data_IF_147711426763
#
_entry.id   IF_147711426763
#
_cell.length_a   1.000
_cell.length_b   1.000
_cell.length_c   1.000
_cell.angle_alpha   90.00
_cell.angle_beta   90.00
_cell.angle_gamma   90.00
#
_symmetry.space_group_name_H-M   'P 1'
#
loop_
_entity.id
_entity.type
_entity.pdbx_description
1 polymer ?
#
# COMPACT_ATOMS: atom_id res chain seq x y z
N UNK A 1 20.49 57.21 50.12
CA UNK A 1 20.97 56.90 49.22
C UNK A 1 19.89 55.57 48.56
N UNK A 2 19.21 55.93 47.61
CA UNK A 2 18.40 55.21 46.74
C UNK A 2 19.50 53.94 45.78
N UNK A 3 19.35 52.88 46.15
CA UNK A 3 19.55 51.77 44.57
C UNK A 3 18.29 52.20 43.58
N UNK A 4 18.92 51.76 42.44
CA UNK A 4 17.89 51.59 41.03
C UNK A 4 17.47 50.63 40.87
N UNK A 5 15.94 50.07 41.38
CA UNK A 5 15.07 49.09 40.94
C UNK A 5 15.49 49.04 39.38
N UNK A 6 16.52 48.19 38.84
CA UNK A 6 15.83 47.38 37.60
C UNK A 6 14.95 46.81 37.39
N UNK A 7 13.80 47.57 36.63
CA UNK A 7 12.57 46.98 35.96
C UNK A 7 12.95 45.66 35.33
N UNK A 8 12.54 44.81 35.29
CA UNK A 8 12.87 43.35 34.95
C UNK A 8 11.43 43.05 33.31
N UNK A 9 12.21 43.56 32.40
CA UNK A 9 11.50 43.78 31.57
C UNK A 9 10.89 42.69 31.08
N UNK A 10 9.82 41.92 31.26
CA UNK A 10 9.24 40.58 31.51
C UNK A 10 9.31 40.11 30.07
N UNK A 11 10.00 39.29 29.84
CA UNK A 11 10.42 38.09 28.75
C UNK A 11 9.13 37.26 28.62
N UNK A 12 7.70 37.45 29.07
CA UNK A 12 7.08 36.62 28.86
C UNK A 12 6.34 36.33 27.86
N UNK A 13 6.11 37.64 26.55
CA UNK A 13 5.93 37.36 25.21
C UNK A 13 6.17 36.45 24.60
N UNK A 14 7.76 36.64 24.45
CA UNK A 14 8.49 36.07 23.70
C UNK A 14 7.92 34.34 23.78
N UNK A 15 8.12 33.65 25.47
CA UNK A 15 8.06 32.78 25.36
C UNK A 15 7.14 32.10 24.99
N UNK A 16 5.84 32.76 25.33
CA UNK A 16 4.44 32.56 24.88
C UNK A 16 4.12 32.13 23.54
N UNK A 17 4.92 32.92 22.43
CA UNK A 17 4.96 32.83 21.21
C UNK A 17 5.67 31.53 20.72
N UNK A 18 6.80 30.92 21.11
CA UNK A 18 7.52 29.98 21.27
C UNK A 18 7.20 28.88 21.41
N UNK A 19 6.05 28.79 22.92
CA UNK A 19 5.60 27.47 23.05
C UNK A 19 4.19 27.45 21.90
N UNK A 20 3.28 28.36 21.83
CA UNK A 20 2.41 27.84 20.88
C UNK A 20 3.00 27.80 19.19
N UNK A 21 4.52 28.00 18.69
CA UNK A 21 4.73 27.53 17.55
C UNK A 21 5.24 26.14 17.75
N UNK A 22 5.90 25.63 18.83
CA UNK A 22 5.79 24.16 19.04
C UNK A 22 4.83 23.81 19.02
N UNK A 23 3.63 24.09 19.92
CA UNK A 23 2.66 23.29 19.79
C UNK A 23 1.92 23.16 18.57
N UNK A 24 1.95 24.10 17.62
CA UNK A 24 1.72 24.13 16.11
C UNK A 24 2.15 23.17 15.83
N UNK A 25 3.69 22.96 15.41
CA UNK A 25 4.93 22.27 15.24
C UNK A 25 4.12 20.77 15.01
N UNK A 26 4.14 20.60 16.68
CA UNK A 26 3.97 19.01 17.25
C UNK A 26 2.36 19.16 16.32
N UNK A 27 1.09 19.59 16.51
CA UNK A 27 0.44 19.27 16.21
C UNK A 27 -0.10 18.84 14.29
N UNK A 28 0.44 19.77 13.68
CA UNK A 28 0.77 19.66 12.12
C UNK A 28 1.75 18.34 11.72
N UNK A 29 2.68 17.77 12.88
CA UNK A 29 3.40 17.13 12.28
C UNK A 29 2.20 15.47 12.80
N UNK A 30 1.50 15.38 13.70
CA UNK A 30 0.47 14.65 14.41
C UNK A 30 -0.26 14.48 13.13
N UNK A 31 -0.90 15.27 12.67
CA UNK A 31 -1.87 15.08 11.37
C UNK A 31 -1.51 14.67 10.36
N UNK A 32 0.11 14.90 9.83
CA UNK A 32 1.00 14.20 8.87
C UNK A 32 0.69 12.79 9.22
N UNK A 33 1.04 12.51 10.25
CA UNK A 33 1.52 10.76 10.37
C UNK A 33 0.35 9.99 10.96
N UNK A 34 -1.14 10.78 10.93
CA UNK A 34 -2.41 10.29 10.75
C UNK A 34 -2.27 10.20 9.60
N UNK A 35 -2.55 11.27 8.53
CA UNK A 35 -2.95 11.00 7.57
C UNK A 35 -1.91 9.56 6.64
N UNK A 36 -0.54 9.95 7.07
CA UNK A 36 0.58 8.84 6.32
C UNK A 36 -0.12 7.67 6.73
N UNK A 37 -0.60 7.04 7.95
CA UNK A 37 -0.95 5.99 8.25
C UNK A 37 -2.01 6.00 7.52
N UNK A 38 -3.08 6.58 7.09
CA UNK A 38 -4.50 6.31 6.79
C UNK A 38 -4.54 5.58 5.18
N UNK A 39 -3.46 6.64 4.96
CA UNK A 39 -2.95 6.48 2.85
C UNK A 39 -2.78 4.73 3.26
N UNK A 40 -1.36 4.25 4.39
CA UNK A 40 -1.00 3.25 4.01
C UNK A 40 -1.98 1.90 4.39
N UNK A 41 -2.81 1.99 5.20
CA UNK A 41 -3.87 1.51 5.01
C UNK A 41 -5.18 1.26 4.02
N UNK A 42 -5.66 2.39 3.25
CA UNK A 42 -6.05 2.53 2.57
C UNK A 42 -5.14 1.37 1.22
N UNK A 43 -3.97 1.90 0.44
CA UNK A 43 -3.31 0.87 -0.42
C UNK A 43 -3.39 -0.51 0.21
N UNK A 44 -2.77 -0.75 1.48
CA UNK A 44 -3.08 -2.31 1.90
C UNK A 44 -4.32 -2.95 1.82
N UNK A 45 -5.24 -2.08 1.37
CA UNK A 45 -7.08 -2.98 1.88
C UNK A 45 -6.96 -3.01 -0.16
N UNK A 46 -6.68 -2.23 -0.74
CA UNK A 46 -6.46 -1.98 -2.03
C UNK A 46 -5.68 -3.21 -2.69
N UNK A 47 -4.16 -3.23 -2.23
CA UNK A 47 -3.66 -4.33 -2.57
C UNK A 47 -4.15 -5.86 -2.45
N UNK A 48 -4.70 -5.97 -0.96
CA UNK A 48 -5.38 -6.99 -0.66
C UNK A 48 -6.97 -7.68 -1.67
N UNK A 49 -7.83 -6.09 -1.84
CA UNK A 49 -8.80 -6.42 -2.62
C UNK A 49 -8.44 -6.65 -4.20
N UNK A 50 -7.46 -6.35 -4.58
CA UNK A 50 -6.64 -6.89 -6.07
C UNK A 50 -5.78 -8.37 -6.11
N UNK A 51 -5.18 -8.55 -5.37
CA UNK A 51 -5.01 -10.02 -5.32
C UNK A 51 -6.56 -10.77 -5.14
N UNK A 52 -7.57 -10.74 -4.30
CA UNK A 52 -8.72 -11.65 -3.95
C UNK A 52 -9.20 -11.48 -5.74
N UNK A 53 -9.79 -10.25 -6.13
CA UNK A 53 -10.50 -10.44 -7.24
C UNK A 53 -9.40 -11.07 -8.39
N UNK A 54 -8.04 -10.85 -8.77
CA UNK A 54 -6.93 -11.60 -9.47
C UNK A 54 -6.81 -13.07 -9.34
N UNK A 55 -7.14 -13.69 -8.05
CA UNK A 55 -7.31 -14.80 -7.73
C UNK A 55 -8.80 -15.48 -7.87
N UNK A 56 -9.54 -14.68 -8.47
CA UNK A 56 -10.81 -15.11 -8.28
C UNK A 56 -10.63 -15.22 -9.80
N UNK A 57 -10.52 -14.33 -10.55
CA UNK A 57 -10.69 -13.90 -12.14
C UNK A 57 -10.19 -15.28 -12.53
N UNK A 58 -8.74 -15.93 -11.80
CA UNK A 58 -7.74 -16.89 -11.92
C UNK A 58 -8.31 -18.62 -12.14
N UNK A 59 -9.13 -18.51 -10.86
CA UNK A 59 -10.27 -19.56 -10.71
C UNK A 59 -11.34 -19.67 -11.74
N UNK A 60 -11.74 -18.47 -12.38
CA UNK A 60 -12.89 -18.63 -13.11
C UNK A 60 -12.22 -18.93 -14.76
N UNK A 61 -10.98 -18.88 -14.87
CA UNK A 61 -10.04 -19.42 -16.18
C UNK A 61 -9.35 -20.91 -16.26
N UNK A 62 -10.80 -21.48 -16.78
CA UNK A 62 -9.94 -22.95 -16.96
C UNK A 62 -8.66 -22.92 -17.77
N UNK A 63 -8.83 -21.91 -18.43
CA UNK A 63 -7.42 -22.07 -19.42
C UNK A 63 -5.95 -22.43 -19.04
N UNK A 64 -5.78 -22.03 -17.42
CA UNK A 64 -4.86 -22.46 -16.64
C UNK A 64 -4.96 -23.59 -16.56
N UNK A 65 -5.28 -25.04 -17.49
CA UNK A 65 -4.89 -25.90 -17.19
C UNK A 65 -4.87 -26.59 -18.64
N UNK A 66 -4.47 -25.58 -19.41
CA UNK A 66 -4.53 -26.06 -21.07
C UNK A 66 -2.78 -25.73 -21.11
N UNK A 67 -2.23 -25.98 -22.33
CA UNK A 67 -1.39 -26.03 -23.13
C UNK A 67 -0.44 -24.89 -22.52
N UNK A 68 0.72 -24.69 -22.61
CA UNK A 68 1.99 -24.07 -21.98
C UNK A 68 1.37 -22.22 -22.14
N UNK A 69 0.93 -22.37 -23.80
CA UNK A 69 1.14 -20.78 -24.17
C UNK A 69 -0.30 -20.55 -23.88
N UNK A 70 -1.78 -21.03 -23.55
CA UNK A 70 -2.67 -20.98 -22.87
C UNK A 70 -2.79 -20.33 -21.41
N UNK A 71 -2.28 -20.66 -20.72
CA UNK A 71 -1.48 -21.11 -19.49
C UNK A 71 -0.89 -18.94 -19.24
N UNK A 72 0.02 -19.15 -19.92
CA UNK A 72 0.84 -18.06 -20.09
C UNK A 72 0.10 -17.13 -20.54
N UNK A 73 -0.93 -16.94 -21.80
CA UNK A 73 -2.20 -15.88 -22.07
C UNK A 73 -2.92 -15.58 -20.91
N UNK A 74 -2.95 -16.55 -19.93
CA UNK A 74 -4.46 -16.39 -19.04
C UNK A 74 -3.51 -16.02 -17.79
N UNK A 75 -2.53 -16.00 -17.32
CA UNK A 75 -1.49 -15.14 -16.64
C UNK A 75 -1.77 -13.87 -16.76
N UNK A 76 -1.07 -13.33 -18.20
CA UNK A 76 -1.21 -11.83 -18.53
C UNK A 76 -1.94 -11.19 -18.42
N UNK A 77 -3.45 -11.86 -18.66
CA UNK A 77 -5.10 -11.78 -18.69
C UNK A 77 -4.74 -11.21 -16.98
N UNK A 78 -4.76 -12.10 -16.12
CA UNK A 78 -5.22 -11.83 -14.57
C UNK A 78 -4.39 -10.80 -14.16
N UNK A 79 -2.79 -10.42 -14.46
CA UNK A 79 -1.59 -9.44 -14.17
C UNK A 79 -2.60 -7.99 -14.60
N UNK A 80 -2.83 -8.00 -15.75
CA UNK A 80 -3.88 -6.73 -16.44
C UNK A 80 -4.69 -6.28 -15.70
N UNK A 81 -5.65 -7.35 -15.57
CA UNK A 81 -6.81 -6.89 -14.37
C UNK A 81 -6.57 -6.41 -13.40
N UNK A 82 -5.64 -7.46 -12.15
CA UNK A 82 -4.72 -6.71 -11.24
C UNK A 82 -4.68 -5.04 -11.13
N UNK A 83 -3.39 -5.39 -12.57
CA UNK A 83 -3.29 -3.65 -12.55
C UNK A 83 -3.93 -2.45 -12.75
N UNK A 84 -4.65 -3.13 -13.82
CA UNK A 84 -6.26 -2.11 -13.41
C UNK A 84 -6.77 -1.95 -12.59
N UNK A 85 -7.25 -2.68 -11.85
CA UNK A 85 -7.80 -2.93 -10.29
C UNK A 85 -7.07 -1.71 -9.80
N UNK A 86 -5.57 -2.09 -9.34
CA UNK A 86 -4.68 -0.76 -8.57
C UNK A 86 -5.12 0.32 -9.02
N UNK A 87 -4.64 0.56 -10.44
CA UNK A 87 -4.72 1.77 -11.44
C UNK A 87 -5.82 2.62 -11.00
N UNK A 88 -7.60 1.78 -11.00
CA UNK A 88 -8.35 2.14 -11.20
C UNK A 88 -8.91 3.42 -9.39
N UNK A 89 -8.39 2.32 -8.48
CA UNK A 89 -8.47 1.97 -7.25
C UNK A 89 -7.64 3.06 -6.49
N UNK A 90 -6.27 2.81 -6.68
CA UNK A 90 -5.49 4.39 -5.79
C UNK A 90 -4.49 4.96 -7.12
N UNK A 91 -4.75 5.12 -8.24
CA UNK A 91 -4.34 5.86 -9.05
C UNK A 91 -2.72 5.43 -9.58
N UNK A 92 -2.30 4.13 -9.07
CA UNK A 92 -0.77 3.75 -9.11
C UNK A 92 -0.64 2.45 -10.08
N UNK A 93 0.31 2.76 -11.23
CA UNK A 93 0.38 1.30 -11.80
C UNK A 93 1.46 0.81 -11.22
N UNK A 94 1.05 -0.81 -11.17
CA UNK A 94 1.58 -1.84 -11.13
C UNK A 94 2.60 -2.35 -12.48
N UNK A 95 4.17 -3.12 -12.23
CA UNK A 95 4.72 -3.48 -12.67
C UNK A 95 4.21 -5.03 -13.45
N UNK A 96 4.88 -5.49 -14.12
CA UNK A 96 5.07 -7.02 -14.42
C UNK A 96 5.32 -8.21 -12.95
N UNK A 97 6.59 -7.53 -12.36
CA UNK A 97 7.49 -8.12 -11.78
C UNK A 97 6.55 -7.86 -10.37
N UNK A 98 5.63 -7.24 -10.25
CA UNK A 98 4.64 -6.42 -8.44
C UNK A 98 3.85 -7.53 -8.63
N UNK A 99 3.62 -8.24 -9.89
CA UNK A 99 2.39 -9.28 -9.91
C UNK A 99 2.82 -10.35 -10.06
N UNK A 100 2.51 -11.15 -9.03
CA UNK A 100 3.25 -12.77 -9.12
C UNK A 100 1.69 -14.03 -9.53
N UNK A 101 1.83 -14.24 -10.51
CA UNK A 101 0.76 -15.51 -10.33
C UNK A 101 1.20 -16.49 -10.38
N UNK A 102 1.16 -17.81 -9.14
CA UNK A 102 1.45 -18.73 -9.08
C UNK A 102 0.55 -20.17 -10.08
N UNK A 103 1.29 -20.81 -10.92
CA UNK A 103 0.44 -21.72 -11.72
C UNK A 103 0.05 -23.05 -10.49
N UNK A 104 -1.17 -23.75 -10.71
CA UNK A 104 -1.63 -24.79 -10.29
C UNK A 104 -0.80 -25.77 -10.41
N UNK A 105 -0.28 -26.79 -9.22
CA UNK A 105 0.51 -27.69 -9.78
C UNK A 105 -0.79 -28.93 -10.94
N UNK A 106 -0.07 -29.40 -12.06
CA UNK A 106 -0.12 -30.12 -12.84
C UNK A 106 -0.50 -31.52 -12.27
N UNK A 107 0.50 -31.89 -11.68
CA UNK A 107 0.37 -33.19 -10.75
C UNK A 107 -0.86 -33.66 -10.15
N UNK A 108 -1.70 -31.99 -9.59
CA UNK A 108 -3.14 -32.76 -8.37
C UNK A 108 -4.24 -32.60 -9.00
N UNK A 109 -5.13 -33.16 -8.45
CA UNK A 109 -6.93 -33.43 -9.02
C UNK A 109 -7.39 -32.03 -9.48
N UNK A 110 -8.00 -32.04 -10.55
CA UNK A 110 -8.64 -30.79 -10.73
C UNK A 110 -9.30 -29.84 -9.78
N UNK A 111 -10.15 -30.82 -8.57
CA UNK A 111 -10.74 -30.20 -7.51
C UNK A 111 -10.04 -30.09 -6.20
N UNK A 112 -8.50 -30.09 -6.45
CA UNK A 112 -7.35 -29.71 -5.39
C UNK A 112 -7.01 -28.15 -6.06
N UNK A 113 -6.79 -28.06 -7.23
CA UNK A 113 -5.73 -27.63 -7.84
C UNK A 113 -6.11 -26.04 -7.14
N UNK A 114 -5.20 -25.56 -7.46
CA UNK A 114 -5.11 -23.68 -6.50
C UNK A 114 -4.55 -23.02 -7.17
N UNK A 115 -4.38 -21.58 -7.50
CA UNK A 115 -3.86 -20.30 -7.86
C UNK A 115 -3.93 -19.57 -6.98
N UNK A 116 -2.28 -19.21 -7.17
CA UNK A 116 -1.87 -17.86 -5.95
C UNK A 116 -1.54 -17.12 -6.59
N UNK A 117 -2.39 -15.61 -6.32
CA UNK A 117 -1.73 -14.36 -6.45
C UNK A 117 -1.13 -13.51 -5.81
N UNK A 118 -0.38 -12.92 -6.06
CA UNK A 118 0.83 -12.19 -4.76
C UNK A 118 1.12 -10.59 -5.70
N UNK A 119 1.17 -9.72 -5.13
CA UNK A 119 1.21 -7.92 -4.86
C UNK A 119 2.21 -8.08 -4.09
N UNK A 120 3.49 -7.00 -5.26
CA UNK A 120 4.50 -6.87 -4.13
C UNK A 120 4.55 -5.19 -4.21
N UNK A 121 3.97 -4.42 -3.49
CA UNK A 121 4.12 -3.17 -3.88
C UNK A 121 4.57 -1.97 -2.97
N UNK A 122 5.73 -1.15 -3.45
CA UNK A 122 6.71 -0.32 -2.93
C UNK A 122 5.69 1.09 -2.89
N UNK A 123 5.35 1.55 -1.55
CA UNK A 123 4.63 2.56 -0.93
C UNK A 123 5.88 3.93 -0.63
N UNK A 124 5.68 4.74 -1.90
CA UNK A 124 6.39 6.12 -1.35
C UNK A 124 5.55 7.05 -0.32
N UNK A 125 6.30 8.06 0.22
CA UNK A 125 5.84 8.47 1.18
C UNK A 125 5.27 9.43 0.63
N UNK A 126 3.67 10.09 0.38
CA UNK A 126 3.10 11.02 -0.07
C UNK A 126 3.31 12.65 0.20
N UNK A 127 4.25 12.53 1.33
CA UNK A 127 4.92 13.81 1.89
C UNK A 127 6.25 13.83 1.89
N UNK A 128 7.08 14.65 0.91
CA UNK A 128 8.52 15.08 0.94
C UNK A 128 9.24 15.28 1.99
N UNK A 129 9.01 15.71 3.20
CA UNK A 129 9.72 15.88 4.21
C UNK A 129 10.08 14.50 5.15
N UNK A 130 9.23 13.71 4.84
CA UNK A 130 9.29 12.28 5.51
C UNK A 130 9.46 11.50 3.87
N UNK A 131 10.23 11.57 3.19
CA UNK A 131 10.93 10.61 2.39
C UNK A 131 12.03 9.20 2.58
N UNK A 132 12.38 9.49 4.07
CA UNK A 132 12.92 8.60 4.94
C UNK A 132 12.06 7.41 4.88
N UNK A 133 10.65 7.48 4.83
CA UNK A 133 9.38 6.63 4.85
C UNK A 133 9.29 6.01 3.33
N UNK A 134 10.04 6.23 2.28
CA UNK A 134 9.51 5.51 1.06
C UNK A 134 9.98 4.14 0.74
N UNK A 135 9.37 3.32 -0.02
CA UNK A 135 9.72 2.21 -0.30
C UNK A 135 8.86 1.21 0.76
N UNK A 136 8.17 1.62 1.52
CA UNK A 136 7.82 0.42 2.23
C UNK A 136 6.92 -0.66 1.59
N UNK A 137 7.30 -1.78 2.07
CA UNK A 137 6.43 -2.55 1.22
C UNK A 137 4.99 -2.99 1.55
N UNK A 138 4.11 -3.34 0.52
CA UNK A 138 2.78 -3.62 0.97
C UNK A 138 2.76 -4.51 0.14
N UNK A 139 2.59 -5.76 1.06
CA UNK A 139 2.08 -7.17 0.18
C UNK A 139 1.16 -7.98 0.80
N UNK A 140 0.32 -8.58 -0.01
CA UNK A 140 -0.93 -9.55 -0.32
C UNK A 140 -0.68 -10.54 -0.94
N UNK A 141 -0.96 -11.66 -0.51
CA UNK A 141 -1.21 -12.59 -1.18
C UNK A 141 -2.80 -13.37 -0.73
N UNK A 142 -3.44 -14.13 -2.00
CA UNK A 142 -4.54 -14.21 -2.16
C UNK A 142 -4.49 -16.09 -2.83
N UNK A 143 -5.17 -17.11 -2.58
CA UNK A 143 -5.06 -18.07 -3.09
C UNK A 143 -6.34 -18.67 -3.22
N UNK A 144 -7.05 -19.43 -4.31
CA UNK A 144 -8.39 -19.61 -4.53
C UNK A 144 -8.10 -21.06 -4.88
N UNK A 145 -9.36 -21.97 -4.89
CA UNK A 145 -9.49 -23.02 -5.54
C UNK A 145 -10.17 -22.93 -6.88
N UNK A 146 -10.11 -23.97 -7.64
CA UNK A 146 -11.10 -24.38 -8.88
C UNK A 146 -12.53 -24.82 -8.50
N UNK A 147 -13.30 -24.23 -8.95
CA UNK A 147 -14.37 -25.16 -8.60
C UNK A 147 -15.14 -26.50 -9.98
N UNK A 148 -15.23 -27.02 -9.21
CA UNK A 148 -15.52 -28.27 -10.16
C UNK A 148 -16.66 -28.49 -10.72
#
# INVERSE_FOLDING_TARGET
MGQPMRKRFTYKKGQAVIELIASIFTFVMLLVLIASVSIYLYVQNAVVSAVREGARIAALNDDLSGTPAEVAAAIDEIKVEVQDYMLTTTGQTLTDEQVTVTEPDAAEPVGNRSVTVAITYEMDSPFPVFSYLSNIPVEAVATMRYEE
#
